data_IF_653528182081
#
_entry.id   IF_653528182081
#
_cell.length_a   1.000
_cell.length_b   1.000
_cell.length_c   1.000
_cell.angle_alpha   90.00
_cell.angle_beta   90.00
_cell.angle_gamma   90.00
#
_symmetry.space_group_name_H-M   'P 1'
#
loop_
_entity.id
_entity.type
_entity.pdbx_description
1 polymer ?
#
# COMPACT_ATOMS: atom_id res chain seq x y z
N UNK A 1 5.15 15.90 31.62
CA UNK A 1 4.21 15.82 32.63
C UNK A 1 3.28 15.03 31.54
N UNK A 2 3.57 13.47 32.27
CA UNK A 2 3.10 12.46 31.57
C UNK A 2 1.25 12.51 31.77
N UNK A 3 0.45 12.60 30.57
CA UNK A 3 -1.00 12.34 30.73
C UNK A 3 -1.34 10.96 31.25
N UNK A 4 -1.93 10.78 32.69
CA UNK A 4 -2.43 9.60 32.86
C UNK A 4 -3.56 9.01 32.48
N UNK A 5 -4.41 8.74 31.67
CA UNK A 5 -5.45 7.97 30.92
C UNK A 5 -6.01 7.56 32.48
N UNK A 6 -6.25 7.89 33.24
CA UNK A 6 -6.90 7.35 34.43
C UNK A 6 -8.49 7.26 34.48
N UNK A 7 -8.87 6.04 33.69
CA UNK A 7 -9.98 5.08 33.78
C UNK A 7 -10.85 4.57 35.43
N UNK A 8 -11.40 5.13 35.72
CA UNK A 8 -11.96 4.85 37.24
C UNK A 8 -12.79 3.42 36.75
N UNK A 9 -12.18 2.49 36.10
CA UNK A 9 -13.02 1.39 36.42
C UNK A 9 -12.12 0.40 36.93
N UNK A 10 -12.42 1.00 38.64
CA UNK A 10 -12.41 0.28 39.62
C UNK A 10 -13.60 -0.40 40.68
N UNK A 11 -14.68 -0.21 39.66
CA UNK A 11 -15.73 -0.89 40.20
C UNK A 11 -16.19 -1.91 39.51
N UNK A 12 -16.63 -3.51 39.73
CA UNK A 12 -17.54 -4.44 38.93
C UNK A 12 -18.86 -3.94 38.81
N UNK A 13 -19.28 -3.13 39.37
CA UNK A 13 -21.06 -2.77 39.52
C UNK A 13 -21.28 -1.25 38.48
N UNK A 14 -20.10 -1.01 37.87
CA UNK A 14 -20.42 0.43 37.08
C UNK A 14 -21.09 0.10 35.72
N UNK A 15 -21.91 0.54 35.20
CA UNK A 15 -22.34 0.19 33.92
C UNK A 15 -21.58 0.38 33.14
N UNK A 16 -21.17 -0.83 32.13
CA UNK A 16 -20.86 -0.49 30.85
C UNK A 16 -20.52 0.96 30.44
N UNK A 17 -20.50 1.48 29.36
CA UNK A 17 -20.14 2.69 28.67
C UNK A 17 -20.87 2.35 27.97
N UNK A 18 -22.46 2.71 27.69
CA UNK A 18 -23.61 2.62 26.96
C UNK A 18 -23.22 3.35 25.30
N UNK A 19 -22.45 4.45 25.63
CA UNK A 19 -22.23 5.53 24.39
C UNK A 19 -21.10 5.07 23.64
N UNK A 20 -20.88 5.43 22.02
CA UNK A 20 -19.58 4.98 20.74
C UNK A 20 -18.80 6.44 22.05
N UNK A 21 -17.51 6.12 22.67
CA UNK A 21 -16.42 6.47 23.71
C UNK A 21 -15.64 6.95 21.90
N UNK A 22 -15.31 7.79 21.77
CA UNK A 22 -13.91 8.82 20.81
C UNK A 22 -12.55 9.09 22.17
N UNK A 23 -11.72 7.89 21.86
CA UNK A 23 -9.93 8.68 22.72
C UNK A 23 -9.20 9.05 21.65
N UNK A 24 -8.69 10.61 21.76
CA UNK A 24 -8.52 11.71 20.95
C UNK A 24 -7.11 11.70 21.76
N UNK A 25 -6.20 11.42 20.53
CA UNK A 25 -4.17 11.77 21.32
C UNK A 25 -3.82 12.37 20.11
N UNK A 26 -3.06 13.13 20.48
CA UNK A 26 -1.95 13.89 19.71
C UNK A 26 -0.57 13.08 19.81
N UNK A 27 -0.67 11.74 18.66
CA UNK A 27 1.05 11.21 19.17
C UNK A 27 1.37 11.49 17.76
N UNK A 28 1.05 12.57 16.82
CA UNK A 28 2.39 13.05 15.58
C UNK A 28 2.38 14.29 16.07
N UNK A 29 4.27 14.42 16.08
CA UNK A 29 4.65 15.66 15.97
C UNK A 29 4.34 16.45 14.72
N UNK A 30 4.05 17.73 15.02
CA UNK A 30 4.39 18.61 14.06
C UNK A 30 5.55 19.42 13.60
N UNK A 31 5.91 19.50 12.79
CA UNK A 31 7.13 20.18 12.40
C UNK A 31 6.69 22.09 13.75
N UNK A 32 7.74 22.38 14.21
CA UNK A 32 7.85 23.38 14.76
C UNK A 32 7.34 23.62 16.23
N UNK A 33 6.50 22.46 16.92
CA UNK A 33 5.59 22.38 17.86
C UNK A 33 6.36 21.98 18.70
N UNK A 34 6.19 22.87 19.53
CA UNK A 34 6.15 22.97 21.14
C UNK A 34 6.17 21.88 22.44
N UNK A 35 4.49 21.19 21.64
CA UNK A 35 3.92 20.39 22.38
C UNK A 35 5.11 18.94 22.64
N UNK A 36 4.57 18.27 23.47
CA UNK A 36 5.03 16.83 23.77
C UNK A 36 3.87 15.65 22.92
N UNK A 37 4.26 15.38 21.86
CA UNK A 37 3.49 13.96 21.13
C UNK A 37 3.13 12.79 22.52
N UNK A 38 1.94 12.49 21.84
CA UNK A 38 1.97 11.10 23.35
C UNK A 38 2.76 10.13 22.50
N UNK A 39 3.47 9.55 23.66
CA UNK A 39 4.27 8.21 22.70
C UNK A 39 2.70 7.08 22.38
N UNK A 40 2.89 7.08 20.57
CA UNK A 40 2.14 6.39 19.93
C UNK A 40 1.62 4.98 20.65
N UNK A 41 2.58 4.08 20.42
CA UNK A 41 2.67 2.60 20.86
C UNK A 41 2.18 2.27 22.11
N UNK A 42 2.46 3.36 23.36
CA UNK A 42 2.04 3.35 24.47
C UNK A 42 0.41 3.82 25.05
N UNK A 43 0.08 4.80 24.00
CA UNK A 43 -1.17 5.22 23.62
C UNK A 43 -2.53 4.09 23.02
N UNK A 44 -1.62 3.38 21.80
CA UNK A 44 -2.14 2.42 20.98
C UNK A 44 -2.57 1.12 22.11
N UNK A 45 -1.54 0.04 22.98
CA UNK A 45 -1.23 -0.39 23.61
C UNK A 45 -2.36 -0.61 25.01
N UNK A 46 -2.43 0.74 25.58
CA UNK A 46 -3.16 1.28 26.57
C UNK A 46 -5.21 1.35 26.13
N UNK A 47 -4.90 2.06 25.01
CA UNK A 47 -6.58 1.58 24.44
C UNK A 47 -6.98 0.55 23.98
N UNK A 48 -6.48 -0.36 23.35
CA UNK A 48 -7.03 -1.86 23.21
C UNK A 48 -7.25 -2.27 24.47
N UNK A 49 -6.59 -2.02 25.40
CA UNK A 49 -6.42 -3.07 26.57
C UNK A 49 -7.73 -2.35 27.58
N UNK A 50 -7.65 -1.47 27.38
CA UNK A 50 -8.34 -0.29 28.47
C UNK A 50 -9.95 -0.09 28.14
N UNK A 51 -10.10 0.29 26.27
CA UNK A 51 -11.09 0.40 25.74
C UNK A 51 -11.32 -0.45 24.75
N UNK A 52 -11.47 -1.26 24.50
CA UNK A 52 -11.22 -2.39 23.05
C UNK A 52 -12.65 -1.10 22.10
N UNK A 53 -13.53 -1.33 22.78
CA UNK A 53 -14.48 -1.02 21.82
C UNK A 53 -14.69 0.65 21.45
N UNK A 54 -13.52 1.66 21.85
CA UNK A 54 -13.41 3.18 21.67
C UNK A 54 -12.88 3.16 20.03
N UNK A 55 -13.75 4.28 19.47
CA UNK A 55 -12.85 4.84 18.35
C UNK A 55 -11.75 5.73 18.69
N UNK A 56 -10.46 5.44 18.33
CA UNK A 56 -9.07 6.05 18.43
C UNK A 56 -9.17 7.08 17.41
N UNK A 57 -8.98 8.22 17.58
CA UNK A 57 -9.09 9.66 17.01
C UNK A 57 -7.10 9.79 17.21
N UNK A 58 -6.29 9.60 16.18
CA UNK A 58 -5.11 9.88 16.18
C UNK A 58 -4.51 11.74 15.53
N UNK A 59 -4.21 12.22 16.69
CA UNK A 59 -3.94 13.62 15.86
C UNK A 59 -2.55 13.46 15.63
N UNK A 60 -2.37 15.14 15.14
CA UNK A 60 -0.83 16.20 15.57
C UNK A 60 -1.00 17.04 17.07
N UNK A 61 0.19 17.20 17.01
CA UNK A 61 0.13 18.34 18.24
C UNK A 61 0.59 19.59 17.35
N UNK A 62 -0.21 20.86 18.66
CA UNK A 62 -0.49 22.06 17.74
C UNK A 62 1.07 23.03 17.51
N UNK A 63 0.83 23.40 16.48
CA UNK A 63 1.45 24.18 15.23
C UNK A 63 1.57 25.44 15.85
N UNK A 64 2.64 26.02 16.53
CA UNK A 64 3.04 27.53 16.78
C UNK A 64 3.28 28.11 15.06
N UNK A 65 2.72 29.48 14.23
CA UNK A 65 2.82 29.87 13.57
C UNK A 65 2.59 29.27 12.30
N UNK A 66 1.58 28.70 11.98
CA UNK A 66 1.63 27.92 10.91
C UNK A 66 1.76 28.46 9.58
N UNK A 67 0.95 29.69 9.68
CA UNK A 67 0.65 30.67 8.24
C UNK A 67 2.48 30.75 7.79
N UNK A 68 3.41 30.65 8.71
CA UNK A 68 5.24 31.00 8.36
C UNK A 68 5.24 29.81 8.12
N UNK A 69 4.66 28.77 8.16
CA UNK A 69 5.84 27.48 8.26
C UNK A 69 5.93 27.22 6.59
N UNK A 70 7.08 26.77 6.37
CA UNK A 70 7.41 26.37 4.81
C UNK A 70 6.56 25.14 4.22
N UNK A 71 5.79 25.53 3.00
CA UNK A 71 4.79 24.47 2.23
C UNK A 71 5.19 23.42 2.37
N UNK A 72 6.27 22.85 2.86
CA UNK A 72 7.05 21.25 2.41
C UNK A 72 6.80 20.49 3.52
N UNK A 73 6.23 21.49 5.05
CA UNK A 73 5.68 20.56 6.40
C UNK A 73 4.21 20.76 6.20
N UNK A 74 3.60 21.21 5.57
CA UNK A 74 2.32 21.81 5.18
C UNK A 74 1.92 20.44 4.43
N UNK A 75 1.85 19.14 4.83
CA UNK A 75 1.57 18.40 4.12
C UNK A 75 1.81 16.93 4.58
N UNK A 76 1.19 15.62 4.03
CA UNK A 76 1.51 14.32 4.63
C UNK A 76 2.32 13.75 3.83
N UNK A 77 3.78 13.44 4.13
CA UNK A 77 4.86 12.69 3.14
C UNK A 77 3.94 11.17 3.31
N UNK A 78 5.14 10.25 1.94
CA UNK A 78 4.97 8.88 2.62
C UNK A 78 5.49 8.74 3.32
N UNK A 79 6.84 8.71 3.74
CA UNK A 79 7.40 8.55 5.14
C UNK A 79 6.49 8.45 6.16
N UNK A 80 5.55 9.39 6.45
CA UNK A 80 4.58 9.88 7.38
C UNK A 80 3.34 8.67 7.40
N UNK A 81 3.02 9.00 6.39
CA UNK A 81 1.61 7.71 6.20
C UNK A 81 2.58 6.43 6.53
N UNK A 82 3.29 6.03 5.85
CA UNK A 82 4.19 4.88 6.64
C UNK A 82 3.69 4.36 8.23
N UNK A 83 4.33 5.57 8.83
CA UNK A 83 4.77 5.24 10.41
C UNK A 83 3.09 5.48 11.37
N UNK A 84 2.36 6.12 9.93
CA UNK A 84 0.73 6.17 10.71
C UNK A 84 0.48 4.85 10.71
N UNK A 85 0.65 3.90 9.28
CA UNK A 85 0.12 2.51 8.79
C UNK A 85 0.88 1.60 9.80
N UNK A 86 1.92 1.65 10.55
CA UNK A 86 2.27 1.14 11.21
C UNK A 86 2.02 0.70 12.85
N UNK A 87 1.05 2.23 13.23
CA UNK A 87 0.48 1.52 14.39
C UNK A 87 -1.00 0.93 14.11
N UNK A 88 -1.92 2.10 12.82
CA UNK A 88 -3.46 1.43 12.64
C UNK A 88 -3.02 0.28 12.18
N UNK A 89 -2.43 -0.56 11.46
CA UNK A 89 -2.22 -2.32 11.15
C UNK A 89 -2.53 -2.99 12.46
N UNK A 90 -1.74 -2.73 13.66
CA UNK A 90 -1.99 -3.18 14.86
C UNK A 90 -3.09 -3.24 15.86
N UNK A 91 -3.93 -1.93 15.42
CA UNK A 91 -5.35 -1.73 16.13
C UNK A 91 -6.56 -3.08 15.24
N UNK A 92 -7.63 -3.29 15.91
CA UNK A 92 -8.96 -3.65 15.82
C UNK A 92 -9.61 -2.99 15.77
N UNK A 93 -9.43 -2.18 16.38
CA UNK A 93 -10.77 -0.54 16.52
C UNK A 93 -10.56 0.64 15.98
N UNK A 94 -11.77 0.99 15.22
CA UNK A 94 -11.90 1.78 14.40
C UNK A 94 -10.98 3.30 14.56
N UNK A 95 -10.52 3.39 13.50
CA UNK A 95 -9.37 4.60 13.74
C UNK A 95 -10.30 5.93 12.65
N UNK A 96 -9.73 6.97 13.79
CA UNK A 96 -10.56 8.30 13.20
C UNK A 96 -8.77 8.76 12.89
N UNK A 97 -8.41 9.37 11.58
CA UNK A 97 -6.99 10.63 11.64
C UNK A 97 -7.71 11.64 11.66
N UNK A 98 -7.54 12.64 12.40
CA UNK A 98 -7.51 14.24 12.73
C UNK A 98 -6.39 15.26 11.93
N UNK A 99 -6.77 15.52 10.97
CA UNK A 99 -6.21 16.33 10.12
C UNK A 99 -6.35 17.53 9.77
N UNK A 100 -5.14 18.52 9.85
CA UNK A 100 -5.68 20.18 9.53
C UNK A 100 -6.21 20.35 8.16
N UNK A 101 -6.69 21.05 7.93
CA UNK A 101 -7.54 21.25 6.13
C UNK A 101 -6.26 21.77 5.40
N UNK A 102 -5.68 22.58 5.68
CA UNK A 102 -4.43 23.01 4.96
C UNK A 102 -3.66 21.88 4.62
N UNK A 103 -3.11 20.93 5.27
CA UNK A 103 -2.46 19.50 5.43
C UNK A 103 -3.38 18.90 4.39
N UNK A 104 -4.35 18.57 4.72
CA UNK A 104 -5.60 17.59 4.07
C UNK A 104 -5.89 17.97 2.17
N UNK A 105 -5.23 19.58 2.27
CA UNK A 105 -5.23 20.15 0.85
C UNK A 105 -4.26 19.55 0.14
N UNK A 106 -2.87 19.58 0.89
CA UNK A 106 -1.93 19.42 0.16
C UNK A 106 -1.53 17.77 0.53
N UNK A 107 -2.35 17.22 0.64
CA UNK A 107 -1.89 15.40 1.01
C UNK A 107 -2.81 14.37 0.50
N UNK A 108 -3.44 14.97 -0.64
CA UNK A 108 -4.61 14.16 -1.45
C UNK A 108 -4.35 12.67 -1.97
N UNK A 109 -3.25 12.20 -2.27
CA UNK A 109 -2.78 11.13 -2.91
C UNK A 109 -2.49 10.02 -1.40
N UNK A 110 -1.80 10.55 -0.47
CA UNK A 110 -1.84 10.01 0.91
C UNK A 110 -3.05 9.63 1.27
N UNK A 111 -4.26 10.94 1.60
CA UNK A 111 -5.39 10.76 2.57
C UNK A 111 -6.46 9.94 1.55
N UNK A 112 -6.51 9.62 -0.05
CA UNK A 112 -6.84 8.69 -0.57
C UNK A 112 -6.56 7.36 -0.46
N UNK A 113 -5.15 6.97 -1.05
CA UNK A 113 -4.31 5.76 -0.17
C UNK A 113 -5.12 5.54 1.08
N UNK A 114 -5.27 6.02 2.20
CA UNK A 114 -5.66 5.67 3.47
C UNK A 114 -7.33 5.72 3.25
N UNK A 115 -8.16 6.34 2.98
CA UNK A 115 -9.56 5.94 2.44
C UNK A 115 -9.62 4.92 1.96
N UNK A 116 -8.77 4.59 0.95
CA UNK A 116 -9.06 3.55 -0.44
C UNK A 116 -8.90 2.12 0.82
N UNK A 117 -8.29 2.00 2.05
CA UNK A 117 -7.96 0.66 2.61
C UNK A 117 -9.15 -0.06 2.79
N UNK A 118 -8.63 -1.57 2.71
CA UNK A 118 -9.81 -2.43 3.32
C UNK A 118 -10.07 -2.49 4.93
N UNK A 119 -9.18 -2.06 5.68
CA UNK A 119 -9.71 -1.27 7.16
C UNK A 119 -10.25 -0.24 7.02
N UNK A 120 -11.55 -0.53 7.87
CA UNK A 120 -12.12 0.68 7.94
C UNK A 120 -11.20 2.20 8.53
N UNK A 121 -10.89 2.70 7.72
CA UNK A 121 -10.00 4.44 8.51
C UNK A 121 -10.75 5.45 8.09
N UNK A 122 -11.13 6.28 8.90
CA UNK A 122 -11.77 7.62 8.95
C UNK A 122 -11.19 8.61 9.31
N UNK A 123 -11.19 9.94 8.58
CA UNK A 123 -10.80 11.49 8.15
C UNK A 123 -11.53 12.33 9.01
N UNK A 124 -11.14 13.24 10.22
CA UNK A 124 -11.54 14.50 10.59
C UNK A 124 -10.74 15.85 10.07
N UNK A 125 -11.37 16.19 9.28
CA UNK A 125 -10.63 17.81 9.19
C UNK A 125 -11.39 18.69 9.44
N UNK A 126 -10.33 19.60 10.30
CA UNK A 126 -10.46 20.22 11.42
C UNK A 126 -9.54 21.74 10.55
N UNK A 127 -9.97 23.08 10.88
CA UNK A 127 -9.36 23.95 10.61
C UNK A 127 -9.25 25.22 11.60
N UNK A 128 -8.10 25.88 11.43
CA UNK A 128 -7.92 27.28 12.15
C UNK A 128 -7.86 28.47 11.64
N UNK A 129 -7.29 29.70 12.07
CA UNK A 129 -7.57 30.87 11.70
C UNK A 129 -6.41 31.28 10.65
N UNK A 130 -5.24 30.27 10.86
CA UNK A 130 -4.20 30.69 9.81
C UNK A 130 -4.34 29.55 8.93
N UNK A 131 -5.41 28.59 8.39
CA UNK A 131 -5.33 28.09 7.38
C UNK A 131 -6.26 29.26 6.31
N UNK A 132 -5.34 29.60 5.36
CA UNK A 132 -5.98 30.99 4.61
C UNK A 132 -5.54 30.17 2.82
N UNK A 133 -4.78 29.27 2.78
CA UNK A 133 -4.06 28.77 1.20
C UNK A 133 -4.55 27.20 0.98
N UNK A 134 -5.83 27.21 0.81
CA UNK A 134 -6.10 26.02 0.58
C UNK A 134 -6.48 25.13 -0.72
N UNK A 135 -5.88 24.37 -1.22
CA UNK A 135 -6.36 24.09 -2.36
C UNK A 135 -7.82 23.11 -2.53
N UNK A 136 -8.85 24.14 -2.76
CA UNK A 136 -10.37 23.03 -2.35
C UNK A 136 -10.43 21.78 -2.88
N UNK A 137 -9.65 22.45 -4.51
CA UNK A 137 -10.04 20.85 -5.37
C UNK A 137 -9.45 19.56 -5.00
N UNK A 138 -8.19 19.63 -4.04
CA UNK A 138 -7.96 18.32 -3.37
C UNK A 138 -9.24 17.70 -2.25
N UNK A 139 -9.51 18.81 -1.94
CA UNK A 139 -10.59 18.44 -0.66
C UNK A 139 -12.06 18.15 -0.91
N UNK A 140 -12.43 18.18 -1.78
CA UNK A 140 -13.56 17.86 -3.13
C UNK A 140 -13.08 16.63 -3.45
N UNK A 141 -12.08 16.76 -3.77
CA UNK A 141 -11.75 15.06 -4.47
C UNK A 141 -11.79 13.95 -3.40
N UNK A 142 -11.07 14.28 -2.24
CA UNK A 142 -11.21 13.51 -0.96
C UNK A 142 -12.51 13.24 -0.35
N UNK A 143 -13.43 14.21 -0.47
CA UNK A 143 -15.05 13.95 -0.34
C UNK A 143 -15.43 13.13 -1.00
N UNK A 144 -15.36 13.25 -2.77
CA UNK A 144 -15.73 12.86 -3.36
C UNK A 144 -15.49 11.37 -3.35
N UNK A 145 -14.11 10.75 -3.28
CA UNK A 145 -13.79 9.03 -3.47
C UNK A 145 -13.40 9.05 -1.93
N UNK A 146 -13.64 9.64 -1.23
CA UNK A 146 -13.83 8.77 -0.06
C UNK A 146 -15.16 8.32 0.03
N UNK A 147 -14.93 6.66 0.41
CA UNK A 147 -16.02 6.19 0.74
C UNK A 147 -17.55 6.87 1.61
N UNK A 148 -18.33 6.78 1.24
CA UNK A 148 -19.91 7.45 1.82
C UNK A 148 -19.63 8.00 3.67
N UNK A 149 -19.60 9.01 4.19
CA UNK A 149 -19.67 8.96 5.85
C UNK A 149 -17.88 8.60 5.95
N UNK A 150 -17.04 8.34 5.33
CA UNK A 150 -15.66 8.38 6.03
C UNK A 150 -15.04 9.75 6.20
N UNK A 151 -15.47 11.03 5.51
CA UNK A 151 -14.73 11.76 6.31
C UNK A 151 -15.66 12.91 6.95
N UNK A 152 -15.06 13.60 8.21
CA UNK A 152 -15.90 14.56 8.89
C UNK A 152 -15.21 15.99 8.89
N UNK A 153 -16.19 16.58 9.45
CA UNK A 153 -15.36 18.24 9.03
C UNK A 153 -15.84 18.83 10.57
N UNK A 154 -14.26 19.07 11.00
CA UNK A 154 -14.57 20.36 11.92
C UNK A 154 -13.99 21.84 11.50
N UNK A 155 -14.80 22.71 10.62
CA UNK A 155 -14.63 23.83 10.52
C UNK A 155 -15.19 25.00 10.91
N UNK A 156 -14.28 25.94 10.72
CA UNK A 156 -14.68 27.38 10.48
C UNK A 156 -15.61 27.86 9.70
N UNK A 157 -16.70 28.70 10.08
CA UNK A 157 -17.78 29.19 8.91
C UNK A 157 -17.27 29.39 7.75
N UNK A 158 -16.34 30.18 7.48
CA UNK A 158 -15.36 30.78 6.75
C UNK A 158 -15.57 29.47 5.13
N UNK A 159 -14.86 28.50 5.89
CA UNK A 159 -14.53 26.70 5.34
C UNK A 159 -15.85 26.35 5.26
N UNK A 160 -16.60 26.52 6.55
CA UNK A 160 -18.06 25.73 5.95
C UNK A 160 -18.62 26.06 4.86
N UNK A 161 -18.54 26.99 4.89
CA UNK A 161 -20.02 27.80 3.84
C UNK A 161 -19.29 27.11 2.09
N UNK A 162 -18.04 27.08 2.07
CA UNK A 162 -17.32 26.94 1.15
C UNK A 162 -17.51 25.33 0.54
N UNK A 163 -17.21 24.60 1.51
CA UNK A 163 -17.37 22.90 1.42
C UNK A 163 -18.99 22.86 1.14
N UNK A 164 -20.05 23.61 1.64
CA UNK A 164 -21.32 23.40 1.56
C UNK A 164 -22.03 23.53 0.31
N UNK A 165 -21.38 24.69 -0.07
CA UNK A 165 -21.58 25.46 -1.97
C UNK A 165 -21.05 24.54 -2.97
N UNK A 166 -20.35 23.43 -2.80
CA UNK A 166 -19.22 21.99 -3.34
C UNK A 166 -21.08 21.41 -3.59
N UNK A 167 -21.38 21.15 -4.81
CA UNK A 167 -22.02 19.82 -5.08
C UNK A 167 -21.44 18.55 -5.13
N UNK A 168 -22.20 17.44 -4.11
CA UNK A 168 -21.87 16.30 -4.24
C UNK A 168 -22.09 15.51 -5.67
N UNK A 169 -21.24 16.21 -6.92
CA UNK A 169 -21.81 15.16 -8.32
C UNK A 169 -21.07 13.98 -7.60
N UNK A 170 -21.89 12.43 -7.84
CA UNK A 170 -21.37 11.25 -8.16
C UNK A 170 -19.87 11.56 -9.14
N UNK A 171 -18.59 11.20 -8.81
CA UNK A 171 -17.81 10.73 -9.93
C UNK A 171 -18.24 9.61 -10.41
N UNK A 172 -18.50 9.49 -11.69
CA UNK A 172 -18.69 8.09 -12.42
C UNK A 172 -16.59 7.94 -13.06
N UNK A 173 -15.79 7.37 -11.63
CA UNK A 173 -15.10 7.17 -12.19
C UNK A 173 -15.04 6.28 -13.49
N UNK A 174 -14.65 6.88 -14.60
CA UNK A 174 -14.73 5.88 -15.18
C UNK A 174 -14.13 4.69 -16.01
N UNK A 175 -12.61 5.11 -15.23
CA UNK A 175 -11.30 3.78 -14.96
C UNK A 175 -11.71 2.82 -13.46
N UNK A 176 -12.03 1.57 -13.61
CA UNK A 176 -11.16 0.87 -12.37
C UNK A 176 -10.00 1.09 -11.69
N UNK A 177 -10.18 1.33 -10.58
CA UNK A 177 -9.11 1.39 -9.61
C UNK A 177 -7.58 0.63 -10.04
N UNK A 178 -6.50 1.01 -10.09
CA UNK A 178 -5.40 0.25 -10.95
C UNK A 178 -5.19 -0.97 -9.95
N UNK A 179 -5.29 -0.78 -8.51
CA UNK A 179 -5.35 -2.11 -7.74
C UNK A 179 -6.53 -2.37 -6.90
N UNK A 180 -7.04 -4.26 -7.44
CA UNK A 180 -8.14 -4.76 -7.45
C UNK A 180 -8.00 -5.23 -6.19
N UNK A 181 -8.69 -4.98 -5.04
CA UNK A 181 -8.24 -5.60 -3.76
C UNK A 181 -8.89 -7.35 -4.09
N UNK A 182 -9.68 -7.44 -4.81
CA UNK A 182 -10.19 -8.65 -4.92
C UNK A 182 -8.94 -9.61 -5.40
N UNK A 183 -8.61 -9.29 -6.48
CA UNK A 183 -7.36 -10.15 -7.55
C UNK A 183 -6.57 -10.61 -6.58
N UNK A 184 -6.19 -9.66 -5.74
CA UNK A 184 -4.76 -9.80 -4.26
C UNK A 184 -5.24 -10.02 -3.15
N UNK A 185 -4.58 -11.55 -2.43
CA UNK A 185 -5.22 -11.84 -1.23
C UNK A 185 -3.99 -11.27 -0.62
N UNK A 186 -3.82 -10.86 1.03
CA UNK A 186 -2.65 -10.71 1.90
C UNK A 186 -2.65 -11.95 2.55
N UNK A 187 -1.31 -12.34 2.65
CA UNK A 187 -1.05 -13.48 3.62
C UNK A 187 0.30 -13.33 4.37
N UNK A 188 -0.32 -13.36 5.60
CA UNK A 188 0.68 -13.06 7.02
C UNK A 188 1.39 -14.19 7.42
N UNK A 189 2.38 -14.48 7.60
CA UNK A 189 3.44 -15.50 8.56
C UNK A 189 3.61 -15.21 10.24
N UNK A 190 3.13 -15.70 11.01
CA UNK A 190 3.64 -15.47 11.93
C UNK A 190 5.43 -15.35 12.30
N UNK A 191 5.73 -14.44 12.98
CA UNK A 191 7.26 -14.33 13.44
C UNK A 191 7.38 -13.79 14.61
N UNK A 192 8.41 -14.17 15.17
CA UNK A 192 9.40 -14.48 16.32
C UNK A 192 9.96 -12.55 16.53
N UNK A 193 9.99 -12.00 15.56
CA UNK A 193 10.30 -11.01 15.70
C UNK A 193 9.52 -9.84 16.20
N UNK A 194 10.08 -8.77 16.99
CA UNK A 194 9.23 -7.85 17.18
C UNK A 194 8.67 -6.85 16.46
N UNK A 195 9.46 -6.59 15.36
CA UNK A 195 8.98 -6.03 14.23
C UNK A 195 7.79 -6.06 13.67
N UNK A 196 7.01 -4.93 13.39
CA UNK A 196 5.73 -5.31 12.36
C UNK A 196 6.20 -6.36 11.16
N UNK A 197 5.15 -6.79 10.95
CA UNK A 197 5.08 -7.80 9.27
C UNK A 197 3.59 -7.81 8.61
N UNK A 198 3.09 -7.13 7.72
CA UNK A 198 2.09 -6.61 6.89
C UNK A 198 1.96 -6.29 6.08
N UNK A 199 1.30 -6.27 5.16
CA UNK A 199 0.46 -5.96 4.09
C UNK A 199 -0.55 -5.07 3.91
N UNK A 200 -0.20 -3.81 4.00
CA UNK A 200 -1.65 -2.96 4.10
C UNK A 200 -2.13 -2.44 2.30
N UNK A 201 -3.56 -3.25 2.91
CA UNK A 201 -4.01 -2.79 0.84
C UNK A 201 -4.95 -2.01 1.05
N UNK A 202 -4.74 -1.01 -0.29
CA UNK A 202 -5.55 -0.02 -0.34
C UNK A 202 -6.39 -0.24 -1.89
N UNK A 203 -7.63 0.03 -2.15
CA UNK A 203 -7.90 0.65 -3.51
C UNK A 203 -6.63 1.47 -4.71
N UNK A 204 -5.65 2.30 -3.96
CA UNK A 204 -4.41 2.91 -4.38
C UNK A 204 -3.22 1.99 -4.83
N UNK A 205 -3.19 0.78 -3.94
CA UNK A 205 -2.06 -0.30 -4.28
C UNK A 205 -1.89 -0.51 -2.31
N UNK A 206 -0.78 -1.53 -2.65
CA UNK A 206 -0.19 -2.10 -1.38
C UNK A 206 0.80 -1.76 -0.84
N UNK A 207 1.03 -1.80 0.98
CA UNK A 207 2.08 -1.25 1.28
C UNK A 207 2.73 -2.63 2.11
N UNK A 208 4.21 -2.79 2.03
CA UNK A 208 4.63 -3.75 3.10
C UNK A 208 5.22 -3.44 3.84
N UNK A 209 4.82 -3.33 4.83
CA UNK A 209 5.43 -3.17 6.47
C UNK A 209 6.72 -4.13 7.29
N UNK A 210 7.89 -3.80 7.37
CA UNK A 210 8.49 -4.32 8.27
C UNK A 210 9.23 -5.62 7.70
N UNK A 211 9.37 -6.64 8.54
CA UNK A 211 9.99 -8.07 8.15
C UNK A 211 9.59 -8.51 7.49
N UNK A 212 9.90 -8.57 6.07
CA UNK A 212 9.43 -9.90 4.89
C UNK A 212 8.82 -11.15 5.52
N UNK A 213 7.49 -11.17 6.29
CA UNK A 213 6.68 -12.40 6.70
C UNK A 213 5.69 -12.05 5.88
N UNK A 214 5.18 -11.40 4.52
CA UNK A 214 3.98 -11.22 4.76
C UNK A 214 4.44 -11.04 2.84
N UNK A 215 2.92 -11.39 2.13
CA UNK A 215 3.21 -11.77 0.87
C UNK A 215 1.59 -11.14 0.29
N UNK A 216 1.63 -10.87 -1.26
CA UNK A 216 0.42 -11.06 -1.63
C UNK A 216 0.17 -12.12 -2.95
N UNK A 217 -0.90 -12.44 -2.73
CA UNK A 217 -1.31 -14.01 -3.89
C UNK A 217 -1.96 -13.53 -4.63
N UNK A 218 -2.05 -13.11 -6.07
CA UNK A 218 -2.73 -12.84 -7.21
C UNK A 218 -3.35 -14.21 -7.05
N UNK A 219 -4.65 -13.78 -7.15
CA UNK A 219 -5.95 -14.72 -7.56
C UNK A 219 -6.76 -14.80 -9.09
N UNK A 220 -6.13 -14.02 -9.59
CA UNK A 220 -6.00 -14.26 -11.41
C UNK A 220 -4.91 -15.70 -11.61
N UNK A 221 -6.26 -16.86 -12.28
CA UNK A 221 -5.65 -17.69 -12.66
C UNK A 221 -4.79 -17.41 -13.89
N UNK A 222 -3.90 -18.41 -13.88
CA UNK A 222 -2.76 -18.90 -14.83
C UNK A 222 -3.65 -19.09 -16.04
N UNK A 223 -2.84 -18.35 -17.88
CA UNK A 223 -4.18 -18.49 -18.68
C UNK A 223 -3.40 -19.80 -19.56
N UNK A 224 -4.40 -20.07 -20.81
CA UNK A 224 -3.71 -21.49 -20.64
C UNK A 224 -3.18 -21.08 -21.52
N UNK A 225 -1.96 -21.96 -22.46
CA UNK A 225 -1.07 -21.59 -23.67
C UNK A 225 -1.97 -21.85 -24.82
N UNK A 226 -1.36 -21.27 -26.09
CA UNK A 226 -0.39 -19.86 -26.08
C UNK A 226 -0.48 -18.80 -25.25
N UNK A 227 -1.55 -18.17 -24.29
CA UNK A 227 -1.38 -16.87 -23.76
C UNK A 227 -0.73 -16.75 -23.29
N UNK A 228 -0.07 -15.28 -22.99
CA UNK A 228 0.85 -14.64 -22.42
C UNK A 228 -0.18 -14.29 -21.12
N UNK A 229 1.01 -14.19 -20.04
CA UNK A 229 0.16 -13.51 -18.50
C UNK A 229 1.86 -12.29 -18.74
N UNK A 230 1.06 -11.55 -17.85
CA UNK A 230 2.04 -9.72 -17.38
C UNK A 230 1.42 -9.60 -16.04
N UNK A 231 3.26 -9.07 -15.30
CA UNK A 231 2.60 -8.60 -14.04
C UNK A 231 3.42 -7.18 -14.00
N UNK A 232 2.84 -6.12 -13.69
CA UNK A 232 2.95 -4.52 -13.93
C UNK A 232 2.83 -3.85 -12.89
N UNK A 233 3.40 -3.17 -12.78
CA UNK A 233 3.48 -1.81 -11.60
C UNK A 233 4.81 -1.01 -11.37
N UNK A 234 4.57 -0.20 -9.94
CA UNK A 234 5.34 0.84 -9.93
C UNK A 234 5.63 0.44 -8.10
N UNK A 235 6.99 0.57 -8.02
CA UNK A 235 7.53 0.30 -6.66
C UNK A 235 8.15 1.45 -6.09
N UNK A 236 7.70 1.83 -5.09
CA UNK A 236 8.33 3.30 -4.36
C UNK A 236 8.73 2.75 -2.71
N UNK A 237 10.24 2.91 -3.18
CA UNK A 237 11.05 2.37 -1.96
C UNK A 237 10.85 3.75 -0.50
N UNK A 238 11.19 3.17 0.71
CA UNK A 238 10.81 4.07 1.78
C UNK A 238 12.21 3.52 2.79
N UNK A 239 13.06 4.24 3.04
CA UNK A 239 14.05 3.74 4.04
C UNK A 239 13.89 4.37 5.53
N UNK A 240 13.70 3.14 6.66
CA UNK A 240 13.23 3.85 7.52
C UNK A 240 14.75 4.90 8.13
N UNK A 241 14.10 5.99 9.13
CA UNK A 241 15.16 6.41 9.68
C UNK A 241 15.23 5.95 11.12
N UNK A 242 17.09 5.61 10.68
CA UNK A 242 17.63 5.13 11.82
C UNK A 242 18.04 6.02 12.68
N UNK A 243 18.69 6.43 13.69
CA UNK A 243 19.77 7.23 14.48
C UNK A 243 21.25 6.36 14.10
N UNK A 244 21.30 5.73 13.77
CA UNK A 244 22.72 4.82 13.17
C UNK A 244 22.31 4.61 11.87
N UNK A 245 23.82 5.02 10.90
CA UNK A 245 24.00 4.05 9.40
C UNK A 245 24.13 2.72 9.24
N UNK A 246 22.88 2.20 9.50
CA UNK A 246 22.51 0.63 9.76
C UNK A 246 22.76 0.82 7.94
N UNK A 247 23.55 -0.26 7.03
CA UNK A 247 23.53 -1.19 6.17
C UNK A 247 22.63 -1.43 5.36
N UNK A 248 21.56 -1.63 4.58
CA UNK A 248 20.65 -2.05 4.28
C UNK A 248 21.24 -3.20 3.59
N UNK A 249 20.80 -4.49 3.67
CA UNK A 249 20.71 -5.08 3.24
C UNK A 249 20.95 -5.37 1.71
N UNK A 250 21.47 -5.65 0.56
CA UNK A 250 21.88 -5.94 -0.83
C UNK A 250 20.38 -6.46 -1.26
N UNK A 251 19.85 -7.63 -0.27
CA UNK A 251 18.61 -8.44 -0.87
C UNK A 251 17.29 -7.63 -0.55
N UNK A 252 17.55 -6.50 -0.19
CA UNK A 252 16.20 -5.62 0.45
C UNK A 252 15.58 -5.21 -0.83
N UNK A 253 14.38 -5.84 -1.14
CA UNK A 253 13.47 -4.91 -2.42
C UNK A 253 12.25 -5.67 -2.30
N UNK A 254 11.79 -5.48 -3.58
CA UNK A 254 10.66 -6.42 -4.12
C UNK A 254 10.88 -7.43 -4.87
N UNK A 255 10.24 -8.91 -4.54
CA UNK A 255 10.55 -10.19 -4.98
C UNK A 255 9.15 -10.82 -5.76
N UNK A 256 8.85 -11.20 -7.20
CA UNK A 256 7.66 -11.56 -7.85
C UNK A 256 8.42 -12.85 -8.09
N UNK A 257 7.10 -13.80 -7.42
CA UNK A 257 7.38 -15.34 -7.57
C UNK A 257 6.67 -15.84 -8.82
N UNK A 258 7.22 -16.62 -9.35
CA UNK A 258 6.21 -17.40 -10.58
C UNK A 258 6.01 -19.14 -10.04
N UNK A 259 4.99 -19.46 -9.40
CA UNK A 259 4.92 -20.77 -9.27
C UNK A 259 4.00 -22.00 -9.85
N UNK A 260 4.61 -22.58 -10.71
CA UNK A 260 3.47 -24.11 -11.13
C UNK A 260 2.37 -24.54 -10.73
N UNK A 261 2.37 -24.35 -9.58
CA UNK A 261 1.16 -24.89 -8.51
C UNK A 261 1.28 -23.68 -7.22
N UNK A 262 -0.10 -23.28 -6.85
CA UNK A 262 -0.22 -22.81 -5.55
C UNK A 262 -0.09 -24.10 -4.48
N UNK A 263 0.89 -23.62 -3.81
CA UNK A 263 1.20 -25.08 -2.55
C UNK A 263 0.52 -23.78 -1.76
N UNK A 264 0.05 -25.10 -0.03
CA UNK A 264 0.34 -23.86 1.01
C UNK A 264 1.70 -23.33 1.19
N UNK A 265 1.03 -21.84 1.01
CA UNK A 265 2.29 -21.22 1.61
C UNK A 265 2.62 -21.82 3.07
N UNK A 266 4.10 -22.24 3.45
CA UNK A 266 3.91 -22.25 4.56
C UNK A 266 5.14 -21.41 5.27
N UNK A 267 6.14 -20.97 4.27
CA UNK A 267 7.04 -19.61 4.46
C UNK A 267 6.65 -18.45 3.84
N UNK A 268 7.46 -17.49 4.38
CA UNK A 268 7.64 -16.22 3.41
C UNK A 268 8.48 -16.17 2.46
N UNK A 269 8.99 -16.71 2.92
CA UNK A 269 10.80 -17.58 1.80
C UNK A 269 9.91 -18.60 0.82
N UNK A 270 9.60 -18.17 -0.26
CA UNK A 270 9.18 -19.53 -1.11
C UNK A 270 10.70 -20.52 -1.70
N UNK A 271 10.71 -21.57 -1.85
CA UNK A 271 11.52 -22.00 -2.17
C UNK A 271 11.00 -22.73 -3.76
N UNK A 272 11.99 -23.42 -4.56
CA UNK A 272 11.95 -24.07 -6.00
C UNK A 272 10.55 -23.26 -6.79
N UNK A 273 11.03 -22.19 -6.67
CA UNK A 273 10.55 -20.55 -7.44
C UNK A 273 11.19 -19.93 -8.54
N UNK A 274 10.58 -19.35 -9.98
CA UNK A 274 11.20 -18.40 -10.35
C UNK A 274 10.73 -17.48 -9.87
N UNK A 275 12.15 -16.44 -9.71
CA UNK A 275 12.10 -15.20 -8.62
C UNK A 275 12.52 -13.91 -9.80
N UNK A 276 11.68 -13.22 -9.87
CA UNK A 276 12.08 -11.66 -10.21
C UNK A 276 12.68 -10.87 -9.06
N UNK A 277 13.63 -9.88 -8.74
CA UNK A 277 13.78 -9.13 -7.51
C UNK A 277 14.26 -7.64 -8.47
N UNK A 278 13.50 -6.97 -7.56
CA UNK A 278 13.98 -5.28 -7.84
C UNK A 278 14.45 -4.80 -6.41
N UNK A 279 15.87 -4.41 -6.27
CA UNK A 279 16.45 -3.96 -5.10
C UNK A 279 16.34 -2.70 -4.95
N UNK A 280 16.47 -2.14 -3.72
CA UNK A 280 16.12 -0.66 -3.36
C UNK A 280 17.42 0.09 -3.85
N UNK A 281 18.48 -0.76 -4.12
CA UNK A 281 19.47 -0.20 -5.01
C UNK A 281 19.54 -0.33 -6.51
N UNK A 282 18.54 -0.63 -6.94
CA UNK A 282 18.52 -0.66 -8.46
C UNK A 282 19.08 -2.27 -9.09
N UNK A 283 20.07 -2.79 -7.85
CA UNK A 283 19.81 -4.40 -8.73
C UNK A 283 18.89 -4.67 -8.95
N UNK A 284 18.90 -5.26 -10.16
CA UNK A 284 17.56 -6.72 -11.02
C UNK A 284 18.02 -8.08 -11.20
N UNK A 285 17.35 -8.57 -10.94
CA UNK A 285 17.49 -9.85 -10.84
C UNK A 285 16.66 -11.02 -11.73
N UNK A 286 16.48 -11.86 -12.60
CA UNK A 286 15.76 -12.89 -12.73
C UNK A 286 16.60 -14.33 -12.22
N UNK A 287 15.79 -14.75 -11.30
CA UNK A 287 16.63 -16.33 -10.70
C UNK A 287 15.70 -17.61 -10.96
N UNK A 288 15.81 -18.49 -11.54
CA UNK A 288 15.16 -19.88 -11.70
C UNK A 288 15.79 -20.82 -10.88
N UNK A 289 15.05 -21.85 -10.51
CA UNK A 289 14.20 -22.95 -9.46
C UNK A 289 15.74 -23.65 -8.92
N UNK A 290 16.16 -24.17 -7.90
CA UNK A 290 16.86 -24.25 -7.15
C UNK A 290 17.44 -25.93 -8.12
N UNK A 291 16.45 -26.30 -8.69
CA UNK A 291 16.70 -27.91 -9.14
C UNK A 291 16.81 -27.80 -11.09
N UNK A 292 17.53 -27.41 -11.36
CA UNK A 292 17.49 -26.88 -12.57
C UNK A 292 18.59 -27.71 -13.43
N UNK A 293 18.51 -28.53 -14.65
CA UNK A 293 19.48 -29.33 -15.60
C UNK A 293 20.71 -28.24 -15.95
N UNK A 294 21.96 -28.63 -15.87
CA UNK A 294 22.88 -28.03 -15.84
C UNK A 294 23.61 -27.06 -17.48
N UNK A 295 22.05 -27.34 -18.46
CA UNK A 295 22.73 -26.24 -19.39
C UNK A 295 21.45 -25.57 -19.60
N UNK A 296 20.80 -24.84 -18.85
CA UNK A 296 20.28 -23.76 -18.66
C UNK A 296 20.53 -22.30 -17.51
N UNK A 297 21.07 -21.73 -17.50
CA UNK A 297 21.37 -20.26 -17.06
C UNK A 297 20.81 -19.78 -15.62
N UNK A 298 21.04 -20.52 -14.57
CA UNK A 298 20.81 -19.88 -13.37
C UNK A 298 20.20 -18.57 -13.21
N UNK A 299 20.83 -17.52 -13.83
CA UNK A 299 20.12 -16.46 -13.95
C UNK A 299 20.51 -15.18 -14.16
N UNK A 300 19.84 -14.16 -14.58
CA UNK A 300 20.23 -13.23 -14.98
C UNK A 300 20.08 -11.20 -14.65
N UNK A 301 20.92 -11.01 -14.75
CA UNK A 301 21.39 -9.93 -14.16
C UNK A 301 21.53 -8.20 -14.55
N UNK A 302 20.78 -7.79 -13.91
CA UNK A 302 21.10 -5.88 -14.18
C UNK A 302 21.26 -5.04 -13.79
N UNK A 303 21.64 -3.46 -13.58
CA UNK A 303 21.59 -2.68 -12.50
C UNK A 303 21.11 -1.40 -13.18
N UNK A 304 19.65 -0.79 -12.64
CA UNK A 304 19.69 0.48 -12.74
C UNK A 304 19.97 1.49 -12.31
N UNK A 305 20.21 2.91 -12.42
CA UNK A 305 20.79 3.77 -11.22
C UNK A 305 20.08 3.86 -9.78
N UNK A 306 20.29 4.38 -9.26
CA UNK A 306 19.68 4.06 -7.97
C UNK A 306 18.62 5.29 -7.93
N UNK A 307 17.34 4.59 -7.26
CA UNK A 307 16.44 5.31 -7.27
C UNK A 307 15.31 5.26 -5.96
N UNK A 308 14.02 6.01 -5.53
CA UNK A 308 13.07 5.58 -4.83
C UNK A 308 12.02 5.06 -5.40
N UNK A 309 11.77 5.38 -7.32
CA UNK A 309 11.17 4.64 -7.27
C UNK A 309 11.29 3.93 -8.84
N UNK A 310 10.87 2.44 -9.04
CA UNK A 310 10.98 2.09 -10.38
C UNK A 310 9.93 2.11 -10.61
N UNK A 311 9.64 1.57 -12.08
CA UNK A 311 8.71 0.84 -12.95
C UNK A 311 8.84 -0.42 -13.42
N UNK A 312 8.03 -1.46 -13.71
CA UNK A 312 8.48 -2.86 -14.30
C UNK A 312 7.15 -3.41 -14.58
N UNK A 313 7.95 -4.42 -15.91
CA UNK A 313 7.02 -5.50 -16.64
C UNK A 313 7.50 -6.62 -16.64
N UNK A 314 6.67 -7.65 -15.96
CA UNK A 314 7.32 -8.69 -16.16
C UNK A 314 6.30 -9.57 -16.97
N UNK A 315 7.01 -10.23 -18.12
CA UNK A 315 6.38 -11.23 -18.86
C UNK A 315 6.67 -12.34 -18.52
N UNK A 316 5.64 -13.75 -18.41
CA UNK A 316 6.06 -15.00 -18.59
C UNK A 316 5.51 -15.38 -19.75
N UNK A 317 6.14 -16.14 -20.52
CA UNK A 317 5.96 -16.88 -21.61
C UNK A 317 6.33 -18.17 -21.32
N UNK A 318 5.84 -19.12 -20.38
CA UNK A 318 6.08 -20.40 -20.38
C UNK A 318 7.24 -21.00 -20.37
N UNK A 319 8.07 -20.92 -21.08
CA UNK A 319 9.28 -21.61 -21.88
C UNK A 319 10.71 -20.04 -21.41
N UNK A 320 10.54 -18.76 -21.73
CA UNK A 320 10.90 -17.73 -21.11
C UNK A 320 10.37 -16.82 -20.03
N UNK A 321 10.93 -15.70 -18.94
CA UNK A 321 10.45 -14.89 -18.44
C UNK A 321 11.53 -13.51 -18.73
N UNK A 322 10.67 -12.46 -19.68
CA UNK A 322 11.30 -11.03 -19.40
C UNK A 322 10.67 -10.39 -18.33
N UNK A 323 11.89 -9.62 -17.98
CA UNK A 323 12.02 -8.26 -17.09
C UNK A 323 12.60 -7.11 -17.64
N UNK A 324 11.13 -6.31 -17.68
CA UNK A 324 11.73 -4.65 -17.97
C UNK A 324 11.34 -3.57 -17.04
N UNK A 325 12.55 -3.08 -16.34
CA UNK A 325 12.45 -2.48 -15.09
C UNK A 325 13.31 -1.54 -15.75
N UNK A 326 12.71 0.26 -15.04
CA UNK A 326 13.05 1.81 -15.21
C UNK A 326 12.78 2.16 -14.27
N UNK A 327 13.66 3.34 -14.12
CA UNK A 327 13.55 4.60 -13.13
C UNK A 327 12.75 4.80 -13.19
N UNK A 328 11.92 5.60 -12.18
CA UNK A 328 10.39 6.78 -12.65
C UNK A 328 10.18 7.43 -11.64
N UNK A 329 9.74 8.71 -11.14
CA UNK A 329 9.04 9.87 -10.44
C UNK A 329 8.00 8.69 -9.78
N UNK A 330 8.17 9.10 -8.64
CA UNK A 330 7.21 9.01 -7.49
C UNK A 330 5.63 9.05 -7.45
N UNK A 331 4.89 8.70 -7.34
CA UNK A 331 3.61 9.17 -7.51
C UNK A 331 3.29 9.71 -8.86
N UNK A 332 1.65 10.10 -9.06
CA UNK A 332 1.13 10.13 -10.25
C UNK A 332 1.63 11.35 -11.19
N UNK A 333 2.71 11.74 -11.23
CA UNK A 333 3.22 12.49 -12.13
C UNK A 333 3.76 12.06 -13.29
N UNK A 334 2.70 11.29 -14.30
CA UNK A 334 3.60 10.61 -15.72
C UNK A 334 3.94 11.53 -16.25
N UNK A 335 5.50 12.62 -16.79
CA UNK A 335 5.50 12.62 -17.59
C UNK A 335 5.70 11.81 -18.63
N UNK A 336 5.50 12.43 -19.82
CA UNK A 336 5.87 11.29 -20.93
C UNK A 336 6.95 10.59 -21.07
N UNK A 337 7.02 9.59 -21.45
CA UNK A 337 8.02 8.81 -21.55
C UNK A 337 9.09 9.04 -22.28
N UNK A 338 10.42 9.90 -21.91
CA UNK A 338 11.83 10.06 -22.46
C UNK A 338 12.00 8.60 -22.49
N UNK A 339 12.93 8.58 -23.88
CA UNK A 339 13.47 6.95 -24.14
C UNK A 339 14.50 6.87 -22.70
N UNK A 340 13.59 5.65 -21.74
CA UNK A 340 14.50 5.45 -20.30
C UNK A 340 15.50 4.73 -20.93
N UNK A 341 16.46 4.60 -19.75
CA UNK A 341 17.16 3.79 -19.33
C UNK A 341 16.51 2.76 -18.72
N UNK A 342 15.79 1.89 -19.82
CA UNK A 342 15.33 0.55 -19.63
C UNK A 342 16.06 -1.27 -19.55
N UNK A 343 16.25 -1.30 -18.19
CA UNK A 343 17.38 -2.74 -18.11
C UNK A 343 16.07 -3.64 -18.51
N UNK A 344 16.33 -4.71 -19.45
CA UNK A 344 15.63 -5.78 -19.96
C UNK A 344 16.57 -6.62 -19.53
N UNK A 345 16.11 -7.98 -18.90
CA UNK A 345 16.86 -8.90 -19.04
C UNK A 345 15.53 -10.21 -19.39
N UNK A 346 16.24 -11.28 -19.55
CA UNK A 346 15.31 -12.69 -19.85
C UNK A 346 16.10 -13.79 -19.73
N UNK A 347 15.41 -14.74 -19.43
CA UNK A 347 15.64 -15.57 -18.62
C UNK A 347 14.76 -17.02 -19.35
N UNK A 348 15.57 -17.93 -19.35
CA UNK A 348 15.00 -19.18 -20.20
C UNK A 348 14.73 -20.25 -19.06
N UNK A 349 13.40 -21.06 -19.00
CA UNK A 349 13.42 -21.63 -18.17
C UNK A 349 13.00 -23.13 -18.46
N UNK A 350 13.42 -24.25 -17.59
CA UNK A 350 13.17 -25.81 -17.89
C UNK A 350 11.98 -25.86 -18.28
N UNK A 351 12.04 -26.68 -19.77
CA UNK A 351 10.83 -27.17 -20.13
C UNK A 351 10.39 -28.60 -19.27
N UNK A 352 9.28 -28.53 -18.52
CA UNK A 352 8.52 -29.68 -18.45
C UNK A 352 7.52 -29.72 -19.52
N UNK A 353 7.47 -31.25 -19.79
CA UNK A 353 6.54 -31.54 -20.99
C UNK A 353 5.36 -31.11 -20.87
N UNK A 354 4.77 -29.89 -20.09
CA UNK A 354 3.46 -29.28 -20.32
C UNK A 354 3.81 -27.59 -20.05
N UNK A 355 3.70 -26.68 -20.85
CA UNK A 355 3.56 -25.43 -21.02
C UNK A 355 2.73 -24.74 -20.04
N UNK A 356 2.58 -24.89 -18.88
CA UNK A 356 1.84 -24.47 -17.49
C UNK A 356 2.36 -23.06 -16.66
N UNK A 357 1.36 -22.04 -17.86
CA UNK A 357 1.97 -20.70 -16.69
C UNK A 357 1.67 -20.63 -15.15
N UNK A 358 2.64 -19.95 -14.91
CA UNK A 358 3.17 -19.52 -13.45
C UNK A 358 1.55 -18.98 -12.16
N UNK A 359 1.32 -19.60 -11.38
CA UNK A 359 0.97 -18.47 -10.53
C UNK A 359 1.92 -17.43 -9.57
N UNK A 360 0.88 -15.80 -9.51
CA UNK A 360 1.90 -14.83 -9.63
C UNK A 360 1.84 -14.51 -7.69
N UNK A 361 3.08 -14.62 -7.05
CA UNK A 361 3.28 -13.80 -5.83
C UNK A 361 3.97 -13.17 -5.32
N UNK A 362 3.81 -11.83 -4.73
CA UNK A 362 4.49 -10.72 -4.93
C UNK A 362 4.62 -10.49 -3.08
N UNK A 363 6.10 -10.50 -2.75
CA UNK A 363 6.27 -10.20 -1.52
C UNK A 363 8.12 -9.44 -1.44
N UNK A 364 8.26 -9.09 0.11
CA UNK A 364 9.13 -8.20 0.59
C UNK A 364 10.28 -9.23 0.53
N UNK A 365 11.23 -8.77 0.44
CA UNK A 365 13.19 -9.83 1.00
C UNK A 365 13.70 -8.87 1.68
N UNK A 366 14.53 -8.90 2.30
CA UNK A 366 15.45 -7.83 3.10
C UNK A 366 15.78 -8.23 4.78
N UNK A 367 16.04 -7.14 5.60
CA UNK A 367 15.76 -6.73 6.86
C UNK A 367 15.16 -5.95 7.71
N UNK A 368 14.19 -5.93 6.82
CA UNK A 368 13.09 -4.97 6.94
C UNK A 368 12.95 -3.01 6.99
N UNK A 369 14.12 -3.00 7.19
CA UNK A 369 14.52 -1.37 7.33
C UNK A 369 14.03 -0.69 6.14
N UNK A 370 13.82 -1.04 4.83
CA UNK A 370 12.99 -0.44 3.78
C UNK A 370 11.97 -1.07 3.57
N UNK A 371 10.61 -0.08 3.66
CA UNK A 371 9.15 -0.85 3.42
C UNK A 371 8.99 -0.04 2.01
N UNK A 372 8.14 -0.44 1.51
CA UNK A 372 7.48 0.01 -0.23
C UNK A 372 5.91 0.00 -0.59
N UNK A 373 5.59 0.96 -1.19
CA UNK A 373 4.21 1.40 -1.80
C UNK A 373 4.58 0.76 -2.97
N UNK A 374 3.56 -0.28 -3.65
CA UNK A 374 3.52 -0.88 -4.92
C UNK A 374 2.33 -0.58 -5.46
N UNK A 375 2.50 0.75 -6.17
CA UNK A 375 1.43 0.99 -7.06
C UNK A 375 1.18 0.34 -8.24
N UNK A 376 0.02 0.87 -8.83
CA UNK A 376 -0.50 0.04 -10.24
C UNK A 376 -0.30 -1.17 -10.27
N UNK A 377 -0.48 -2.29 -9.65
CA UNK A 377 0.09 -3.91 -9.39
C UNK A 377 -1.30 -4.42 -10.29
N UNK A 378 -1.10 -4.78 -11.54
CA UNK A 378 -1.76 -5.08 -12.16
C UNK A 378 -1.20 -6.88 -12.87
N UNK A 379 -1.92 -7.70 -12.64
CA UNK A 379 -1.76 -9.14 -13.14
C UNK A 379 -2.88 -8.80 -14.24
N UNK A 380 -2.68 -9.43 -15.20
CA UNK A 380 -3.28 -9.81 -16.32
C UNK A 380 -3.08 -10.97 -17.34
N UNK A 381 -4.02 -11.90 -17.01
CA UNK A 381 -3.96 -13.29 -17.78
C UNK A 381 -4.76 -13.00 -18.82
N UNK A 382 -4.71 -12.78 -19.67
CA UNK A 382 -5.85 -13.06 -20.56
C UNK A 382 -6.79 -14.44 -21.06
N UNK A 383 -7.76 -14.04 -20.13
CA UNK A 383 -9.12 -15.40 -19.86
C UNK A 383 -10.08 -15.31 -21.38
N UNK A 384 -10.67 -16.23 -22.09
CA UNK A 384 -11.44 -15.79 -22.70
C UNK A 384 -12.86 -16.22 -21.79
N UNK A 385 -13.70 -15.24 -21.19
CA UNK A 385 -15.08 -15.67 -20.70
C UNK A 385 -15.36 -17.40 -21.81
N UNK A 386 -15.68 -18.17 -20.96
CA UNK A 386 -16.07 -19.02 -21.52
C UNK A 386 -17.85 -19.01 -22.39
N UNK A 387 -18.14 -17.90 -21.22
CA UNK A 387 -19.82 -17.74 -21.84
C UNK A 387 -19.96 -17.30 -22.95
N UNK A 388 -19.06 -16.47 -24.11
CA UNK A 388 -19.25 -16.32 -25.17
C UNK A 388 -19.28 -17.61 -26.38
N UNK A 389 -18.97 -18.84 -25.84
CA UNK A 389 -18.73 -20.30 -26.58
C UNK A 389 -19.99 -20.48 -26.44
N UNK A 390 -21.04 -20.20 -25.72
CA UNK A 390 -22.63 -21.30 -25.33
C UNK A 390 -23.42 -20.58 -26.28
N UNK A 391 -23.03 -19.01 -26.45
CA UNK A 391 -23.90 -18.55 -27.30
C UNK A 391 -23.54 -18.90 -29.18
N UNK A 392 -22.76 -19.25 -29.37
CA UNK A 392 -22.37 -19.31 -31.09
C UNK A 392 -23.01 -20.86 -31.26
N UNK A 393 -23.01 -21.69 -29.91
CA UNK A 393 -23.38 -23.54 -30.26
C UNK A 393 -24.97 -23.60 -30.15
N UNK A 394 -25.43 -22.51 -29.52
CA UNK A 394 -26.92 -22.70 -29.82
C UNK A 394 -27.87 -21.83 -30.82
N UNK A 395 -26.74 -21.07 -31.85
CA UNK A 395 -27.05 -20.45 -33.20
C UNK A 395 -26.77 -21.36 -34.07
N UNK A 396 -25.85 -21.94 -34.27
CA UNK A 396 -25.74 -23.55 -35.17
C UNK A 396 -26.44 -24.88 -35.24
N UNK A 397 -27.36 -24.63 -34.04
CA UNK A 397 -28.59 -26.01 -33.72
C UNK A 397 -29.57 -25.56 -33.89
N UNK A 398 -30.11 -23.98 -34.86
CA UNK A 398 -31.41 -23.35 -35.49
C UNK A 398 -30.85 -23.54 -36.61
N UNK A 399 -29.84 -23.73 -37.32
CA UNK A 399 -29.88 -23.07 -38.62
C UNK A 399 -29.42 -24.55 -39.49
N UNK A 400 -29.67 -25.75 -38.64
CA UNK A 400 -29.27 -27.38 -39.10
C UNK A 400 -30.52 -28.53 -39.11
#
# INVERSE_FOLDING_TARGET
>A
RSQYLYASQADPLAPVLQYPVILHANVFRSARSAENAVDPSSFVDRARRLFPDATLSLGWTKQTNYSHLNPKYKRLTWRQLFHILEYIARLDQPVMLSVRLSVASNSKEQLLWLLGMDKSVSLLIWSDEDDTDIAWASIVEIRRLGIKNRVLYDLLPRHREIIQRIPISPVIVKDEPPFSLSKWRAVEFVTSQDMLSTVVRSKRGAVFLGHPAALLLSQTPPPIFPRLQHVEGKVHFLRKTTKHEINVDERTGLVIYLLDKIQELESPEIKNALKVFIGHDGRVMIENKELIQPYYETKSVGQLPISECYGFFVTDKGWRVLADVWTTECGTKSRKRRKKDIVRMELDTPFLNQRSLRNVVVAKSGDGLVDFLLEELHHNSAHFSTAVVTLVFMTIRWIL
#
